data_IF_786814445503
#
_entry.id   IF_786814445503
#
_cell.length_a   1.000
_cell.length_b   1.000
_cell.length_c   1.000
_cell.angle_alpha   90.00
_cell.angle_beta   90.00
_cell.angle_gamma   90.00
#
_symmetry.space_group_name_H-M   'P 1'
#
loop_
_entity.id
_entity.type
_entity.pdbx_description
1 polymer ?
#
# COMPACT_ATOMS: atom_id res chain seq x y z
N UNK A 1 -1.40 -2.25 7.22
CA UNK A 1 -1.17 -3.52 7.50
C UNK A 1 -0.45 -4.06 6.13
N UNK A 2 0.79 -4.79 6.31
CA UNK A 2 1.31 -5.11 4.65
C UNK A 2 2.20 -6.44 4.75
N UNK A 3 1.64 -7.08 4.20
CA UNK A 3 2.21 -8.98 4.34
C UNK A 3 2.14 -9.74 3.11
N UNK A 4 3.31 -10.28 3.01
CA UNK A 4 3.99 -10.65 1.74
C UNK A 4 4.02 -12.58 1.61
N UNK A 5 2.94 -12.93 0.72
CA UNK A 5 3.72 -14.37 0.33
C UNK A 5 4.71 -14.91 -0.83
N UNK A 6 4.87 -16.08 -0.47
CA UNK A 6 5.74 -16.90 -1.52
C UNK A 6 4.96 -16.98 -2.71
N UNK A 7 5.94 -16.15 -3.83
CA UNK A 7 5.63 -16.20 -5.16
C UNK A 7 5.02 -14.68 -5.65
N UNK A 8 5.31 -14.04 -4.85
CA UNK A 8 5.56 -12.25 -5.21
C UNK A 8 3.97 -11.62 -4.55
N UNK A 9 3.22 -12.63 -4.14
CA UNK A 9 1.84 -11.56 -3.62
C UNK A 9 1.84 -11.07 -2.72
N UNK A 10 1.68 -9.78 -2.62
CA UNK A 10 1.61 -8.86 -1.34
C UNK A 10 -0.02 -8.40 -0.85
N UNK A 11 -0.48 -8.58 0.07
CA UNK A 11 -1.68 -7.94 0.67
C UNK A 11 -1.47 -6.79 1.10
N UNK A 12 -2.09 -5.86 1.22
CA UNK A 12 -2.07 -4.36 1.88
C UNK A 12 -3.64 -3.89 2.49
N UNK A 13 -3.56 -3.73 3.85
CA UNK A 13 -4.27 -3.14 4.42
C UNK A 13 -4.36 -1.32 4.47
N UNK A 14 -5.18 -0.79 3.65
CA UNK A 14 -5.35 0.82 4.35
C UNK A 14 -6.19 1.27 5.11
N UNK A 15 -5.68 1.49 6.01
CA UNK A 15 -6.53 2.38 7.01
C UNK A 15 -7.15 3.53 6.58
N UNK A 16 -8.26 3.82 6.81
CA UNK A 16 -9.13 5.31 6.60
C UNK A 16 -9.64 4.92 4.77
N UNK A 17 -8.97 4.05 4.23
CA UNK A 17 -9.81 3.57 2.31
C UNK A 17 -11.48 2.92 3.16
N UNK A 18 -11.74 3.63 1.86
CA UNK A 18 -13.39 2.63 1.54
C UNK A 18 -12.79 1.83 0.31
N UNK A 19 -13.98 1.87 -0.39
CA UNK A 19 -14.42 1.03 -1.62
C UNK A 19 -13.19 1.15 -2.78
N UNK A 20 -12.82 2.77 -2.91
CA UNK A 20 -11.56 2.29 -3.77
C UNK A 20 -10.97 3.57 -3.18
N UNK A 21 -9.64 2.76 -3.19
CA UNK A 21 -8.63 3.31 -2.33
C UNK A 21 -7.97 4.82 -2.52
N UNK A 22 -7.63 4.87 -3.84
CA UNK A 22 -7.20 6.26 -4.26
C UNK A 22 -7.92 7.30 -4.47
N UNK A 23 -9.76 7.48 -4.14
CA UNK A 23 -10.73 8.51 -3.66
C UNK A 23 -10.22 8.60 -2.40
N UNK A 24 -10.00 7.36 -1.09
CA UNK A 24 -10.03 8.02 0.09
C UNK A 24 -8.62 8.33 0.79
N UNK A 25 -7.66 7.71 0.15
CA UNK A 25 -6.29 7.68 0.63
C UNK A 25 -5.39 7.70 -0.72
N UNK A 26 -5.34 9.06 -1.14
CA UNK A 26 -4.23 9.55 -2.58
C UNK A 26 -3.30 9.08 -2.10
N UNK A 27 -2.80 9.66 -0.71
CA UNK A 27 -1.09 9.28 -0.91
C UNK A 27 -0.74 7.98 -0.41
N UNK A 28 -1.37 7.56 0.14
CA UNK A 28 -0.90 6.06 0.66
C UNK A 28 -1.44 5.21 -0.63
N UNK A 29 -2.02 5.14 -1.48
CA UNK A 29 -2.45 4.62 -3.17
C UNK A 29 -1.37 5.14 -4.09
N UNK A 30 -0.49 6.24 -3.68
CA UNK A 30 0.37 6.41 -4.84
C UNK A 30 1.22 5.69 -4.21
N UNK A 31 1.72 5.48 -2.44
CA UNK A 31 3.20 4.84 -2.23
C UNK A 31 2.92 3.41 -2.50
N UNK A 32 1.62 3.06 -2.38
CA UNK A 32 1.06 1.34 -2.61
C UNK A 32 1.86 1.67 -4.32
N UNK A 33 1.25 2.18 -5.22
CA UNK A 33 1.48 2.06 -6.71
C UNK A 33 2.87 2.22 -6.81
N UNK A 34 3.62 2.79 -6.67
CA UNK A 34 4.95 2.80 -7.05
C UNK A 34 5.76 2.28 -6.35
N UNK A 35 5.43 1.67 -5.33
CA UNK A 35 6.53 0.53 -4.58
C UNK A 35 6.11 -1.01 -4.94
N UNK A 36 4.89 -1.58 -5.67
CA UNK A 36 4.49 -2.18 -6.83
C UNK A 36 5.66 -1.94 -7.96
N UNK A 37 5.94 -0.77 -8.59
CA UNK A 37 6.26 -0.68 -9.77
C UNK A 37 7.93 -0.94 -9.67
N UNK A 38 8.17 -0.56 -8.68
CA UNK A 38 9.62 -0.98 -8.22
C UNK A 38 10.09 -2.15 -7.78
N UNK A 39 8.84 -3.17 -7.22
CA UNK A 39 9.43 -3.86 -6.45
C UNK A 39 9.66 -4.37 -5.19
N UNK A 40 9.11 -3.10 -4.45
CA UNK A 40 9.60 -3.07 -2.95
C UNK A 40 8.01 -3.43 -2.53
N UNK A 41 8.18 -3.43 -0.45
CA UNK A 41 7.22 -3.67 -0.08
C UNK A 41 7.02 -1.87 0.37
N UNK A 42 5.88 -1.12 0.59
CA UNK A 42 5.20 0.20 0.63
C UNK A 42 5.77 0.13 2.36
N UNK A 43 6.86 1.25 2.20
CA UNK A 43 7.80 2.01 3.67
C UNK A 43 6.70 2.48 4.42
N UNK A 44 6.76 1.77 5.88
CA UNK A 44 5.56 2.89 6.85
C UNK A 44 6.16 3.75 7.16
N UNK A 45 5.99 4.98 7.12
CA UNK A 45 6.49 5.96 7.84
C UNK A 45 5.45 6.45 8.52
N UNK A 46 6.07 6.36 9.76
CA UNK A 46 5.41 6.32 11.24
C UNK A 46 5.59 7.95 11.23
N UNK A 47 4.82 8.72 10.85
CA UNK A 47 4.36 10.13 11.47
C UNK A 47 3.68 10.99 9.89
N UNK A 48 2.78 11.04 9.86
CA UNK A 48 2.01 12.93 9.77
C UNK A 48 0.81 13.06 10.92
#
# INVERSE_FOLDING_TARGET
YVEAYTGGLVFASVRGAGHQVPYFQPEKALILFSSFLKGTLPLYEKGQ
#
